data_IF_537985440979
#
_entry.id   IF_537985440979
#
_cell.length_a   1.000
_cell.length_b   1.000
_cell.length_c   1.000
_cell.angle_alpha   90.00
_cell.angle_beta   90.00
_cell.angle_gamma   90.00
#
_symmetry.space_group_name_H-M   'P 1'
#
loop_
_entity.id
_entity.type
_entity.pdbx_description
1 polymer ?
#
# COMPACT_ATOMS: atom_id res chain seq x y z
N UNK A 1 7.72 -82.65 15.34
CA UNK A 1 6.29 -81.47 14.46
C UNK A 1 6.24 -82.08 13.32
N UNK A 2 4.86 -82.49 13.15
CA UNK A 2 4.39 -83.09 11.31
C UNK A 2 4.59 -82.07 10.62
N UNK A 3 5.55 -82.07 9.40
CA UNK A 3 6.00 -81.12 8.06
C UNK A 3 4.83 -80.25 7.72
N UNK A 4 3.60 -80.79 8.28
CA UNK A 4 2.11 -80.71 7.39
C UNK A 4 1.51 -79.53 8.67
N UNK A 5 2.02 -79.25 9.70
CA UNK A 5 1.50 -78.37 10.44
C UNK A 5 2.44 -77.06 10.31
N UNK A 6 3.94 -77.49 10.22
CA UNK A 6 4.65 -76.01 9.92
C UNK A 6 4.24 -75.24 8.39
N UNK A 7 3.82 -76.19 6.97
CA UNK A 7 3.33 -76.00 5.67
C UNK A 7 2.63 -74.93 6.31
N UNK A 8 1.66 -75.26 6.72
CA UNK A 8 -0.04 -74.95 6.82
C UNK A 8 0.43 -73.16 7.95
N UNK A 9 1.16 -73.04 9.21
CA UNK A 9 1.29 -71.76 9.54
C UNK A 9 2.19 -71.10 8.77
N UNK A 10 2.91 -71.51 7.75
CA UNK A 10 3.89 -70.93 6.66
C UNK A 10 2.80 -69.98 5.97
N UNK A 11 1.52 -71.22 5.32
CA UNK A 11 0.44 -70.82 4.36
C UNK A 11 -0.32 -69.66 5.15
N UNK A 12 -0.79 -69.89 5.94
CA UNK A 12 -1.32 -69.07 7.09
C UNK A 12 -0.77 -67.37 6.74
N UNK A 13 0.57 -66.95 7.09
CA UNK A 13 1.85 -66.04 7.66
C UNK A 13 1.63 -65.52 6.00
N UNK A 14 1.62 -66.20 4.66
CA UNK A 14 1.77 -66.14 3.93
C UNK A 14 0.31 -65.09 3.05
N UNK A 15 -1.22 -66.24 3.63
CA UNK A 15 -2.06 -64.98 3.11
C UNK A 15 -2.37 -64.33 3.95
N UNK A 16 -1.93 -63.98 5.39
CA UNK A 16 -1.85 -62.60 6.15
C UNK A 16 -1.23 -61.62 5.21
N UNK A 17 0.05 -61.51 4.67
CA UNK A 17 1.08 -60.59 4.44
C UNK A 17 0.32 -60.40 3.09
N UNK A 18 -0.12 -61.06 2.25
CA UNK A 18 -0.57 -60.92 1.47
C UNK A 18 -1.87 -59.75 1.29
N UNK A 19 -2.56 -60.33 2.17
CA UNK A 19 -3.92 -59.74 2.92
C UNK A 19 -3.59 -57.94 3.30
N UNK A 20 -2.36 -58.26 3.63
CA UNK A 20 -2.12 -56.62 4.27
C UNK A 20 -1.49 -55.84 3.49
N UNK A 21 -0.81 -56.16 2.76
CA UNK A 21 -0.31 -55.60 1.20
C UNK A 21 -1.12 -55.06 0.10
N UNK A 22 -2.27 -55.89 0.38
CA UNK A 22 -4.00 -55.21 -0.45
C UNK A 22 -4.09 -54.29 -0.49
N UNK A 23 -4.29 -53.88 0.73
CA UNK A 23 -5.04 -52.21 1.86
C UNK A 23 -3.90 -51.33 1.52
N UNK A 24 -4.12 -50.25 0.59
CA UNK A 24 -3.15 -49.06 0.51
C UNK A 24 -3.95 -47.78 1.42
N UNK A 25 -3.55 -47.31 2.02
CA UNK A 25 -4.41 -46.34 2.12
C UNK A 25 -3.61 -44.75 1.53
N UNK A 26 -4.25 -43.75 0.95
CA UNK A 26 -3.39 -42.60 -0.14
C UNK A 26 -3.66 -41.93 1.27
N UNK A 27 -2.95 -40.91 1.92
CA UNK A 27 -3.26 -39.65 2.75
C UNK A 27 -3.81 -38.65 1.86
N UNK A 28 -4.54 -37.56 2.13
CA UNK A 28 -4.66 -36.42 1.60
C UNK A 28 -3.62 -35.24 0.79
N UNK A 29 -4.03 -34.69 -0.30
CA UNK A 29 -2.98 -33.55 -1.03
C UNK A 29 -2.15 -34.79 -1.39
N UNK A 30 -2.07 -36.14 -1.89
CA UNK A 30 -1.53 -36.90 -2.44
C UNK A 30 -2.43 -38.10 -3.31
N UNK A 31 -1.43 -38.17 -4.35
CA UNK A 31 -2.03 -39.12 -5.55
C UNK A 31 -0.85 -40.21 -5.76
N UNK A 32 -1.68 -41.65 -6.07
CA UNK A 32 -0.82 -42.72 -6.60
C UNK A 32 -0.95 -43.60 -7.00
N UNK A 33 0.25 -43.74 -8.20
CA UNK A 33 0.00 -44.35 -9.41
C UNK A 33 0.15 -45.78 -9.68
N UNK A 34 -0.73 -46.44 -10.32
CA UNK A 34 -0.73 -48.14 -10.24
C UNK A 34 -0.22 -48.33 -11.61
N UNK A 35 1.04 -49.92 -11.55
CA UNK A 35 1.11 -50.08 -12.85
C UNK A 35 0.38 -51.76 -12.69
N UNK A 36 0.29 -52.31 -13.91
CA UNK A 36 -0.11 -53.32 -13.85
C UNK A 36 0.61 -53.73 -15.00
N UNK A 37 1.56 -54.84 -14.19
CA UNK A 37 2.45 -55.40 -15.20
C UNK A 37 3.41 -54.80 -15.98
N UNK A 38 3.42 -53.02 -15.55
CA UNK A 38 4.01 -52.63 -16.47
C UNK A 38 3.30 -51.79 -17.35
N UNK A 39 2.23 -51.60 -17.33
CA UNK A 39 1.48 -50.38 -17.82
C UNK A 39 0.50 -50.16 -16.60
N UNK A 40 0.18 -48.80 -16.71
CA UNK A 40 -0.49 -47.66 -16.32
C UNK A 40 -1.88 -48.47 -16.13
N UNK A 41 -2.31 -48.25 -15.24
CA UNK A 41 -4.19 -48.98 -14.41
C UNK A 41 -4.93 -47.42 -14.31
N UNK A 42 -4.25 -46.84 -13.35
CA UNK A 42 -4.96 -45.82 -12.53
C UNK A 42 -4.33 -45.26 -11.35
N UNK A 43 -4.71 -43.88 -11.47
CA UNK A 43 -4.71 -42.75 -10.55
C UNK A 43 -5.39 -43.26 -9.14
N UNK A 44 -4.48 -43.27 -7.79
CA UNK A 44 -5.00 -43.61 -6.65
C UNK A 44 -5.47 -42.63 -6.17
N UNK A 45 -6.83 -41.92 -6.02
CA UNK A 45 -7.33 -41.04 -5.04
C UNK A 45 -7.19 -40.85 -3.87
N UNK A 46 -6.62 -40.08 -2.88
CA UNK A 46 -6.73 -40.16 -1.63
C UNK A 46 -8.06 -40.87 -0.66
N UNK A 47 -8.36 -41.85 0.47
CA UNK A 47 -8.94 -42.53 0.62
C UNK A 47 -8.46 -44.37 0.41
N UNK A 48 -9.38 -45.34 0.77
CA UNK A 48 -8.29 -46.15 1.26
C UNK A 48 -8.97 -47.06 -0.26
N UNK A 49 -7.70 -47.80 -0.91
CA UNK A 49 -7.94 -48.67 -2.35
C UNK A 49 -6.96 -50.17 -1.80
N UNK A 50 -7.76 -51.01 -2.54
CA UNK A 50 -7.29 -52.49 -3.12
C UNK A 50 -6.50 -52.20 -4.26
N UNK A 51 -5.47 -53.03 -3.75
CA UNK A 51 -4.26 -52.90 -4.87
C UNK A 51 -3.92 -54.87 -5.04
N UNK A 52 -3.55 -55.34 -6.07
CA UNK A 52 -3.58 -56.95 -5.96
C UNK A 52 -1.93 -57.06 -5.97
N UNK A 53 -1.39 -57.23 -4.96
CA UNK A 53 0.24 -57.53 -4.72
C UNK A 53 0.70 -58.41 -5.28
N UNK A 54 1.65 -58.31 -6.24
CA UNK A 54 2.32 -59.32 -6.87
C UNK A 54 2.19 -58.84 -8.59
N UNK A 55 1.14 -58.44 -8.71
CA UNK A 55 0.13 -57.93 -10.09
C UNK A 55 0.91 -56.28 -10.08
N UNK A 56 -0.05 -55.35 -9.05
CA UNK A 56 -0.01 -54.29 -9.17
C UNK A 56 1.29 -53.84 -8.56
N UNK A 57 1.87 -52.79 -9.47
CA UNK A 57 3.01 -51.84 -8.60
C UNK A 57 2.78 -50.37 -7.95
N UNK A 58 2.39 -50.07 -7.04
CA UNK A 58 2.18 -48.09 -6.69
C UNK A 58 3.49 -47.92 -6.49
N UNK A 59 3.80 -46.73 -7.55
CA UNK A 59 4.54 -45.99 -7.77
C UNK A 59 4.94 -44.92 -6.37
N UNK A 60 5.75 -44.28 -6.52
CA UNK A 60 6.13 -43.24 -5.29
C UNK A 60 5.03 -42.29 -4.92
N UNK A 61 4.47 -41.71 -4.02
CA UNK A 61 3.23 -40.75 -4.01
C UNK A 61 3.40 -39.71 -4.83
N UNK A 62 2.66 -38.91 -5.05
CA UNK A 62 2.71 -37.82 -5.81
C UNK A 62 2.42 -36.90 -4.64
N UNK A 63 2.99 -35.30 -4.16
CA UNK A 63 2.39 -34.83 -3.76
C UNK A 63 1.42 -33.90 -4.47
N UNK A 64 0.06 -32.89 -4.65
CA UNK A 64 -0.54 -32.56 -5.07
C UNK A 64 -0.82 -31.42 -4.78
N UNK A 65 0.24 -30.82 -3.83
CA UNK A 65 0.22 -29.46 -3.43
C UNK A 65 1.04 -28.53 -3.98
N UNK A 66 0.39 -27.35 -3.77
CA UNK A 66 1.29 -26.49 -4.36
C UNK A 66 2.94 -26.40 -3.54
N UNK A 67 4.02 -26.44 -4.48
CA UNK A 67 5.04 -26.85 -4.10
C UNK A 67 5.63 -25.47 -4.50
N UNK A 68 7.06 -24.81 -3.38
CA UNK A 68 7.89 -24.08 -3.57
C UNK A 68 9.18 -24.12 -3.76
N UNK A 69 9.92 -24.45 -5.32
CA UNK A 69 11.10 -24.32 -5.19
C UNK A 69 11.75 -23.42 -5.99
N UNK A 70 13.21 -23.19 -4.89
CA UNK A 70 14.13 -22.04 -5.39
C UNK A 70 15.01 -22.62 -5.85
N UNK A 71 15.60 -21.98 -7.22
CA UNK A 71 16.60 -22.39 -8.24
C UNK A 71 17.89 -21.39 -8.04
N UNK A 72 19.17 -22.22 -8.14
CA UNK A 72 20.04 -21.42 -7.73
C UNK A 72 20.04 -19.86 -8.79
N UNK A 73 21.34 -19.50 -8.59
CA UNK A 73 21.35 -17.97 -9.31
C UNK A 73 21.83 -18.45 -10.55
N UNK A 74 21.58 -17.81 -11.66
CA UNK A 74 21.49 -18.18 -13.39
C UNK A 74 22.30 -16.93 -13.79
N UNK A 75 23.63 -17.26 -14.52
CA UNK A 75 23.98 -16.18 -15.38
C UNK A 75 23.11 -15.51 -16.61
N UNK A 76 22.65 -14.56 -16.48
CA UNK A 76 22.18 -13.93 -17.58
C UNK A 76 23.10 -13.12 -18.18
N UNK A 77 23.01 -12.50 -19.46
CA UNK A 77 23.34 -11.71 -20.59
C UNK A 77 22.29 -10.30 -20.59
N UNK A 78 22.53 -9.19 -20.41
CA UNK A 78 21.56 -8.42 -20.72
C UNK A 78 21.58 -7.64 -22.14
N UNK A 79 20.90 -7.14 -22.75
CA UNK A 79 20.76 -6.72 -23.62
C UNK A 79 22.45 -5.83 -23.99
N UNK A 80 22.42 -4.58 -22.72
CA UNK A 80 23.96 -3.89 -22.10
C UNK A 80 24.87 -4.79 -22.61
N UNK A 81 25.33 -6.02 -22.60
CA UNK A 81 26.17 -7.36 -22.92
C UNK A 81 26.79 -7.25 -20.96
N UNK A 82 25.82 -7.01 -19.93
CA UNK A 82 26.52 -7.32 -18.54
C UNK A 82 26.05 -8.50 -18.21
N UNK A 83 26.67 -9.28 -17.58
CA UNK A 83 26.26 -10.22 -17.05
C UNK A 83 25.97 -10.38 -15.45
N UNK A 84 24.13 -10.76 -14.90
CA UNK A 84 23.84 -10.67 -14.09
C UNK A 84 23.55 -11.83 -13.71
N UNK A 85 24.05 -11.92 -11.77
CA UNK A 85 23.41 -13.31 -11.56
C UNK A 85 21.41 -13.10 -10.69
N UNK A 86 20.38 -14.30 -11.39
CA UNK A 86 19.27 -14.16 -10.84
C UNK A 86 19.05 -15.57 -10.57
N UNK A 87 18.21 -15.36 -8.96
CA UNK A 87 17.90 -16.20 -7.97
C UNK A 87 16.63 -16.58 -8.53
N UNK A 88 15.36 -17.34 -8.76
CA UNK A 88 14.45 -17.54 -9.10
C UNK A 88 13.54 -18.58 -7.84
N UNK A 89 12.36 -18.50 -7.75
CA UNK A 89 11.43 -19.15 -6.62
C UNK A 89 10.47 -19.53 -7.71
N UNK A 90 9.58 -20.42 -8.12
CA UNK A 90 8.85 -21.21 -8.72
C UNK A 90 7.68 -21.96 -7.84
N UNK A 91 6.64 -21.43 -8.03
CA UNK A 91 5.45 -21.79 -7.35
C UNK A 91 4.23 -22.70 -8.37
N UNK A 92 4.94 -24.06 -8.31
CA UNK A 92 3.47 -25.06 -9.20
C UNK A 92 2.97 -25.88 -8.45
N UNK A 93 2.01 -26.50 -9.00
CA UNK A 93 1.22 -27.43 -8.19
C UNK A 93 0.97 -28.94 -9.42
N UNK A 94 1.03 -30.04 -9.44
CA UNK A 94 0.74 -31.11 -10.08
C UNK A 94 -1.26 -31.00 -10.27
N UNK A 95 -1.08 -31.08 -11.35
CA UNK A 95 -2.41 -31.59 -11.60
C UNK A 95 -3.19 -32.42 -12.44
N UNK A 96 -2.21 -33.54 -12.92
CA UNK A 96 -2.27 -34.43 -13.41
C UNK A 96 -0.93 -35.65 -13.10
N UNK A 97 -1.18 -36.12 -11.96
CA UNK A 97 -0.15 -37.38 -11.89
C UNK A 97 0.41 -38.09 -12.71
N UNK A 98 -0.70 -38.71 -13.41
CA UNK A 98 -0.48 -39.48 -14.82
C UNK A 98 0.87 -38.59 -15.74
N UNK A 99 0.35 -37.84 -16.42
CA UNK A 99 1.29 -37.03 -16.98
C UNK A 99 2.50 -36.78 -16.47
N UNK A 100 2.83 -35.99 -15.10
CA UNK A 100 3.92 -35.77 -14.26
C UNK A 100 4.42 -36.72 -14.27
N UNK A 101 4.46 -38.19 -14.53
CA UNK A 101 5.12 -38.95 -14.41
C UNK A 101 5.53 -39.91 -15.34
N UNK A 102 4.71 -40.22 -16.03
CA UNK A 102 5.41 -40.57 -17.84
C UNK A 102 5.48 -39.84 -18.64
N UNK A 103 5.07 -38.28 -18.66
CA UNK A 103 5.54 -37.25 -19.81
C UNK A 103 7.01 -36.90 -20.24
N UNK A 104 7.09 -36.69 -18.33
CA UNK A 104 8.32 -36.31 -18.29
C UNK A 104 9.53 -37.39 -17.51
N UNK A 105 10.82 -37.71 -16.95
CA UNK A 105 11.37 -38.14 -16.15
C UNK A 105 11.54 -37.45 -14.74
N UNK A 106 11.34 -36.10 -14.71
CA UNK A 106 12.04 -35.14 -13.63
C UNK A 106 11.14 -33.93 -14.01
N UNK A 107 10.47 -33.49 -13.46
CA UNK A 107 9.58 -32.63 -14.05
C UNK A 107 10.24 -31.38 -12.76
N UNK A 108 10.50 -31.88 -11.64
CA UNK A 108 11.76 -30.43 -10.78
C UNK A 108 12.51 -29.56 -11.90
N UNK A 109 13.42 -30.71 -12.55
CA UNK A 109 14.79 -30.70 -12.93
C UNK A 109 14.21 -29.73 -14.50
N UNK A 110 12.97 -30.53 -15.08
CA UNK A 110 12.73 -29.85 -16.40
C UNK A 110 11.90 -28.25 -16.11
N UNK A 111 11.63 -27.77 -15.35
CA UNK A 111 11.00 -26.87 -15.06
C UNK A 111 11.74 -25.85 -14.56
N UNK A 112 13.25 -25.88 -14.10
CA UNK A 112 14.39 -25.22 -13.61
C UNK A 112 15.03 -25.15 -14.79
N UNK A 113 15.40 -25.80 -16.06
CA UNK A 113 16.25 -25.88 -16.91
C UNK A 113 14.85 -24.89 -18.23
N UNK A 114 14.00 -25.13 -17.88
CA UNK A 114 13.18 -24.22 -18.91
C UNK A 114 12.70 -22.65 -18.20
N UNK A 115 12.67 -22.54 -17.08
CA UNK A 115 12.93 -21.60 -15.92
C UNK A 115 14.15 -20.76 -16.99
N UNK A 116 15.78 -21.51 -16.88
CA UNK A 116 16.56 -20.85 -16.85
C UNK A 116 16.41 -20.51 -18.60
N UNK A 117 16.13 -21.31 -19.26
CA UNK A 117 16.24 -20.80 -20.68
C UNK A 117 15.16 -19.62 -20.91
N UNK A 118 14.28 -19.47 -20.47
CA UNK A 118 12.95 -18.21 -20.75
C UNK A 118 13.68 -17.52 -20.21
N UNK A 119 14.05 -17.15 -18.91
CA UNK A 119 14.71 -16.09 -18.25
C UNK A 119 16.13 -15.36 -19.24
N UNK A 120 16.87 -16.35 -19.57
CA UNK A 120 17.54 -15.64 -20.45
C UNK A 120 16.97 -15.31 -21.77
N UNK A 121 15.98 -15.47 -22.26
CA UNK A 121 15.24 -15.07 -23.53
C UNK A 121 15.10 -13.69 -23.02
N UNK A 122 14.05 -13.36 -21.66
CA UNK A 122 13.70 -12.69 -21.63
C UNK A 122 14.58 -11.33 -21.00
N UNK A 123 15.10 -11.49 -19.81
CA UNK A 123 16.44 -10.69 -19.72
C UNK A 123 16.91 -10.27 -20.64
N UNK A 124 17.72 -10.99 -21.42
CA UNK A 124 18.64 -11.01 -23.06
C UNK A 124 17.75 -9.72 -23.88
N UNK A 125 16.65 -9.40 -24.03
CA UNK A 125 16.34 -8.52 -24.41
C UNK A 125 15.56 -7.18 -24.02
N UNK A 126 16.35 -6.95 -22.35
CA UNK A 126 16.38 -6.28 -21.28
C UNK A 126 17.54 -5.32 -21.12
N UNK A 127 17.90 -4.05 -20.66
CA UNK A 127 19.04 -3.52 -20.43
C UNK A 127 18.66 -3.84 -18.72
N UNK A 128 20.13 -3.47 -18.45
CA UNK A 128 19.82 -3.74 -16.69
C UNK A 128 19.22 -3.26 -15.94
N UNK A 129 18.94 -1.86 -16.28
CA UNK A 129 18.23 -1.13 -15.89
C UNK A 129 16.50 -1.12 -15.93
N UNK A 130 16.31 -1.69 -16.92
CA UNK A 130 14.73 -2.60 -17.07
C UNK A 130 14.82 -3.87 -16.55
N UNK A 131 15.88 -4.35 -15.93
CA UNK A 131 15.67 -5.91 -16.10
C UNK A 131 15.46 -5.43 -13.92
N UNK A 132 16.25 -4.35 -13.39
CA UNK A 132 15.84 -4.39 -11.78
C UNK A 132 14.43 -3.36 -11.61
N UNK A 133 13.88 -2.81 -12.57
CA UNK A 133 12.48 -2.09 -12.60
C UNK A 133 11.61 -2.59 -12.88
N UNK A 134 11.40 -3.61 -13.93
CA UNK A 134 10.55 -4.09 -14.51
C UNK A 134 10.35 -5.96 -13.97
N UNK A 135 10.52 -6.06 -12.54
CA UNK A 135 10.21 -7.55 -12.20
C UNK A 135 8.84 -8.30 -11.84
N UNK A 136 7.99 -7.35 -11.90
CA UNK A 136 6.87 -7.92 -12.29
C UNK A 136 6.37 -8.06 -13.75
N UNK A 137 6.95 -7.49 -14.62
CA UNK A 137 6.51 -8.02 -15.64
C UNK A 137 7.31 -9.21 -16.21
N UNK A 138 8.55 -9.22 -15.96
CA UNK A 138 9.47 -10.19 -16.03
C UNK A 138 8.87 -11.35 -15.19
N UNK A 139 7.74 -11.47 -14.38
CA UNK A 139 7.96 -12.50 -13.37
C UNK A 139 6.35 -13.26 -14.24
N UNK A 140 5.73 -12.20 -15.08
CA UNK A 140 4.49 -12.20 -15.58
C UNK A 140 4.43 -13.33 -16.97
N UNK A 141 6.02 -12.77 -17.83
CA UNK A 141 6.44 -13.56 -18.71
C UNK A 141 7.14 -14.78 -18.57
N UNK A 142 7.77 -14.73 -18.10
CA UNK A 142 8.48 -15.99 -17.61
C UNK A 142 6.64 -17.41 -17.03
N UNK A 143 6.00 -16.73 -15.82
CA UNK A 143 5.32 -17.72 -15.67
C UNK A 143 4.28 -17.89 -16.48
N UNK A 144 3.85 -17.23 -17.94
CA UNK A 144 2.82 -17.26 -19.03
C UNK A 144 3.45 -18.15 -19.92
N UNK A 145 4.86 -18.38 -20.01
CA UNK A 145 5.55 -19.76 -20.81
C UNK A 145 5.91 -20.79 -20.28
N UNK A 146 6.32 -20.88 -18.83
CA UNK A 146 6.31 -22.00 -17.96
C UNK A 146 5.09 -22.57 -17.96
N UNK A 147 4.04 -22.29 -17.39
CA UNK A 147 2.30 -22.43 -17.28
C UNK A 147 2.04 -23.08 -18.94
N UNK A 148 1.86 -22.32 -19.88
CA UNK A 148 1.77 -23.34 -21.16
C UNK A 148 2.71 -24.35 -21.72
N UNK A 149 3.77 -24.71 -20.94
CA UNK A 149 4.61 -25.56 -21.81
C UNK A 149 4.53 -26.09 -20.27
N UNK A 150 4.38 -26.33 -19.19
CA UNK A 150 4.49 -27.32 -18.57
C UNK A 150 3.04 -28.19 -18.68
N UNK A 151 1.95 -27.30 -18.93
CA UNK A 151 0.65 -27.89 -18.76
C UNK A 151 0.34 -29.58 -19.83
N UNK A 152 1.57 -29.55 -20.31
CA UNK A 152 1.92 -31.13 -21.15
C UNK A 152 2.66 -31.78 -20.38
N UNK A 153 2.69 -31.67 -19.33
CA UNK A 153 3.39 -32.45 -18.02
C UNK A 153 2.77 -32.84 -16.94
N UNK A 154 1.32 -32.12 -16.82
CA UNK A 154 0.56 -32.26 -15.54
C UNK A 154 0.59 -31.20 -14.64
N UNK A 155 1.46 -30.37 -14.67
CA UNK A 155 1.70 -29.18 -14.00
C UNK A 155 0.98 -27.69 -14.21
N UNK A 156 0.99 -27.31 -13.29
CA UNK A 156 0.36 -25.73 -13.00
C UNK A 156 1.07 -24.83 -12.39
N UNK A 157 2.00 -23.87 -12.94
CA UNK A 157 2.65 -22.97 -13.10
C UNK A 157 1.66 -21.78 -12.02
N UNK A 158 1.54 -21.48 -11.05
CA UNK A 158 0.55 -20.47 -10.51
C UNK A 158 1.40 -19.11 -10.31
N UNK A 159 2.85 -19.34 -9.54
CA UNK A 159 3.55 -17.83 -9.51
C UNK A 159 5.06 -17.89 -10.37
N UNK A 160 5.84 -17.26 -10.37
CA UNK A 160 6.77 -16.92 -10.75
C UNK A 160 7.42 -16.27 -9.79
N UNK A 161 8.61 -15.76 -8.95
CA UNK A 161 9.20 -14.47 -8.16
C UNK A 161 10.44 -14.49 -8.69
N UNK A 162 10.96 -13.40 -9.34
CA UNK A 162 12.63 -12.89 -8.98
C UNK A 162 13.03 -12.89 -7.39
N UNK A 163 13.46 -13.54 -7.17
CA UNK A 163 14.03 -13.24 -5.83
C UNK A 163 15.08 -12.37 -5.58
N UNK A 164 16.28 -12.30 -6.22
CA UNK A 164 17.63 -11.49 -6.34
C UNK A 164 18.39 -11.45 -7.85
N UNK A 165 18.73 -10.17 -7.71
CA UNK A 165 19.62 -9.98 -9.35
C UNK A 165 20.90 -8.96 -8.97
N UNK A 166 21.92 -9.99 -9.05
CA UNK A 166 23.04 -9.31 -8.62
C UNK A 166 23.80 -8.62 -9.41
N UNK A 167 23.58 -7.86 -10.27
CA UNK A 167 24.77 -7.17 -10.94
C UNK A 167 26.19 -7.37 -10.65
N UNK A 168 27.52 -7.20 -11.75
CA UNK A 168 28.96 -7.32 -11.30
C UNK A 168 29.17 -6.30 -10.68
N UNK A 169 30.12 -6.55 -9.66
CA UNK A 169 30.32 -5.49 -8.59
C UNK A 169 30.78 -4.55 -9.26
N UNK A 170 31.88 -4.27 -10.07
CA UNK A 170 32.34 -2.79 -10.41
C UNK A 170 31.09 -2.31 -11.16
N UNK A 171 29.73 -2.64 -11.70
CA UNK A 171 28.63 -1.76 -11.96
C UNK A 171 27.79 -1.41 -10.78
N UNK A 172 27.99 -2.71 -9.98
CA UNK A 172 27.08 -1.93 -8.37
C UNK A 172 27.88 -0.69 -7.97
N UNK A 173 29.02 -0.63 -7.56
CA UNK A 173 29.92 0.61 -7.28
C UNK A 173 29.21 2.25 -7.88
N UNK A 174 29.71 1.84 -9.58
CA UNK A 174 29.14 2.81 -10.29
C UNK A 174 27.67 3.48 -10.47
N UNK A 175 26.52 2.76 -10.06
CA UNK A 175 25.34 2.55 -9.86
C UNK A 175 25.16 3.43 -8.65
N UNK A 176 25.83 3.11 -7.61
CA UNK A 176 25.09 3.19 -6.19
C UNK A 176 25.58 5.01 -6.23
N UNK A 177 26.57 5.43 -7.15
CA UNK A 177 27.29 6.79 -6.80
C UNK A 177 26.43 7.53 -7.94
N UNK A 178 25.74 6.65 -9.09
CA UNK A 178 24.84 8.10 -9.61
C UNK A 178 23.38 7.83 -9.36
N UNK A 179 22.80 6.73 -8.70
CA UNK A 179 22.35 6.97 -7.40
C UNK A 179 22.00 7.93 -6.30
N UNK A 180 23.26 7.76 -5.80
CA UNK A 180 23.69 9.06 -5.13
C UNK A 180 23.07 10.20 -5.55
N UNK A 181 23.84 10.86 -6.03
CA UNK A 181 24.00 12.05 -7.23
C UNK A 181 22.45 12.36 -7.55
N UNK A 182 22.09 11.38 -8.26
CA UNK A 182 20.29 11.45 -8.23
C UNK A 182 19.77 12.11 -6.98
N UNK A 183 19.46 11.07 -6.55
CA UNK A 183 19.24 11.89 -4.84
C UNK A 183 19.39 12.72 -4.02
N UNK A 184 20.86 13.49 -4.33
CA UNK A 184 21.07 14.19 -3.72
C UNK A 184 20.64 15.39 -4.95
N UNK A 185 20.27 15.45 -6.02
CA UNK A 185 20.21 16.36 -6.84
C UNK A 185 18.43 16.90 -6.97
N UNK A 186 17.83 15.34 -6.75
CA UNK A 186 16.02 15.89 -6.48
C UNK A 186 16.04 15.86 -5.07
N UNK A 187 16.81 15.84 -3.82
CA UNK A 187 16.73 16.66 -2.61
C UNK A 187 17.16 18.12 -2.85
N UNK A 188 17.83 18.80 -3.22
CA UNK A 188 18.20 19.87 -3.38
C UNK A 188 17.30 20.50 -4.69
N UNK A 189 16.42 19.92 -5.31
CA UNK A 189 15.26 20.73 -5.79
C UNK A 189 14.04 20.63 -4.95
N UNK A 190 13.74 19.61 -4.07
CA UNK A 190 12.80 19.97 -3.21
C UNK A 190 13.08 20.79 -2.39
N UNK A 191 13.75 20.72 -1.96
CA UNK A 191 14.06 22.09 -0.81
C UNK A 191 14.28 22.84 -1.50
N UNK A 192 14.65 23.57 -2.68
CA UNK A 192 14.58 25.15 -3.32
C UNK A 192 13.20 25.35 -3.41
N UNK A 193 12.21 24.16 -3.93
CA UNK A 193 10.91 24.33 -4.16
C UNK A 193 10.15 24.42 -3.00
N UNK A 194 10.55 23.88 -2.01
CA UNK A 194 9.89 23.92 -0.59
C UNK A 194 10.05 25.07 -0.13
N UNK A 195 11.20 26.10 -0.07
CA UNK A 195 11.99 27.25 0.41
C UNK A 195 11.33 28.31 -0.58
N UNK A 196 11.17 28.03 -1.93
CA UNK A 196 10.37 29.70 -2.55
C UNK A 196 8.81 29.09 -2.14
N UNK A 197 8.10 28.24 -1.49
CA UNK A 197 6.47 28.17 -1.65
C UNK A 197 6.61 28.69 -0.50
N UNK A 198 7.04 28.19 1.19
CA UNK A 198 7.26 28.91 1.94
C UNK A 198 7.73 30.42 2.05
N UNK A 199 8.24 30.83 1.23
CA UNK A 199 8.45 32.42 1.32
C UNK A 199 7.25 33.27 -0.03
N UNK A 200 7.00 32.67 -0.66
CA UNK A 200 5.82 33.16 -1.37
C UNK A 200 4.48 33.28 -0.61
N UNK A 201 4.44 32.00 0.38
CA UNK A 201 3.24 31.94 1.44
C UNK A 201 3.14 32.74 2.56
N UNK A 202 4.61 32.98 2.78
CA UNK A 202 4.87 34.19 3.86
C UNK A 202 4.62 35.36 3.25
N UNK A 203 5.02 35.65 2.55
CA UNK A 203 4.93 36.88 1.84
C UNK A 203 3.31 37.54 1.73
N UNK A 204 2.42 36.43 1.19
CA UNK A 204 1.18 36.61 0.88
C UNK A 204 0.23 37.01 2.14
N UNK A 205 0.93 36.15 3.43
CA UNK A 205 0.30 36.05 4.67
C UNK A 205 0.51 37.41 5.33
N UNK A 206 1.79 37.65 4.98
CA UNK A 206 2.05 39.46 5.62
C UNK A 206 1.44 40.25 4.99
N UNK A 207 0.98 40.19 3.97
CA UNK A 207 0.30 40.98 2.81
C UNK A 207 -0.94 41.07 3.29
N UNK A 208 -1.36 39.69 3.26
CA UNK A 208 -3.18 39.71 3.77
C UNK A 208 -3.36 40.44 5.70
N UNK A 209 -2.32 39.89 6.09
CA UNK A 209 -2.70 40.28 7.85
C UNK A 209 -2.56 42.12 7.30
N UNK A 210 -1.75 42.82 6.66
CA UNK A 210 -1.94 44.05 6.50
C UNK A 210 -2.41 44.57 5.86
N UNK A 211 -3.25 43.78 5.34
CA UNK A 211 -4.77 44.19 4.22
C UNK A 211 -5.82 44.39 5.61
N UNK A 212 -5.72 43.18 6.05
CA UNK A 212 -7.22 43.04 7.26
C UNK A 212 -6.81 43.99 8.32
N UNK A 213 -5.34 44.41 9.18
CA UNK A 213 -5.22 45.45 9.86
C UNK A 213 -5.86 46.69 9.09
N UNK A 214 -5.13 47.34 8.18
CA UNK A 214 -6.03 48.88 7.91
C UNK A 214 -7.21 48.81 7.59
N UNK A 215 -8.04 48.04 6.97
CA UNK A 215 -9.31 47.56 6.97
C UNK A 215 -10.22 47.53 8.44
N UNK A 216 -9.48 46.84 9.40
CA UNK A 216 -9.72 47.38 10.96
C UNK A 216 -9.63 48.06 11.38
N UNK A 217 -8.66 49.00 10.82
CA UNK A 217 -8.30 50.11 12.00
C UNK A 217 -9.23 51.43 11.38
N UNK A 218 -9.88 51.48 9.59
CA UNK A 218 -10.40 52.54 8.85
C UNK A 218 -11.69 51.90 9.55
N UNK A 219 -11.94 50.60 9.78
CA UNK A 219 -13.55 50.41 10.30
C UNK A 219 -13.67 51.09 11.96
N UNK A 220 -12.61 50.82 12.24
CA UNK A 220 -12.57 51.42 13.86
C UNK A 220 -12.79 53.14 14.39
N UNK A 221 -11.92 53.80 13.19
CA UNK A 221 -12.08 55.20 12.76
C UNK A 221 -13.54 55.33 12.53
N UNK A 222 -14.41 54.65 11.49
CA UNK A 222 -15.42 55.22 10.87
C UNK A 222 -16.23 55.04 12.06
N UNK A 223 -16.60 53.97 12.97
CA UNK A 223 -17.24 53.35 14.07
C UNK A 223 -17.82 54.66 15.18
N UNK A 224 -16.08 54.65 15.36
CA UNK A 224 -15.73 55.93 16.42
C UNK A 224 -16.14 57.34 16.45
N UNK A 225 -16.23 57.48 14.67
CA UNK A 225 -16.56 58.95 14.17
C UNK A 225 -17.88 58.62 14.51
N UNK A 226 -19.04 57.85 13.62
CA UNK A 226 -20.31 57.66 14.30
C UNK A 226 -20.53 57.69 15.42
N UNK A 227 -20.02 56.81 16.53
CA UNK A 227 -20.54 56.98 17.96
C UNK A 227 -20.16 58.13 18.78
N UNK A 228 -18.96 59.13 18.18
CA UNK A 228 -18.98 60.35 18.76
C UNK A 228 -20.04 61.36 18.17
N UNK A 229 -20.42 61.32 16.67
CA UNK A 229 -21.68 62.10 16.23
C UNK A 229 -22.87 61.89 16.68
N UNK A 230 -23.29 60.60 17.25
CA UNK A 230 -24.23 59.86 17.52
C UNK A 230 -24.60 60.22 19.08
N UNK A 231 -23.60 60.64 19.58
CA UNK A 231 -23.72 61.25 21.26
C UNK A 231 -23.48 62.45 21.12
N UNK A 232 -22.99 63.47 20.70
CA UNK A 232 -23.29 64.60 20.30
C UNK A 232 -24.68 65.20 19.79
N UNK A 233 -25.64 64.24 19.18
CA UNK A 233 -26.92 64.62 18.75
C UNK A 233 -27.37 64.18 20.19
N UNK A 234 -27.12 62.90 20.84
CA UNK A 234 -28.24 62.99 21.93
C UNK A 234 -27.85 63.56 22.94
N UNK A 235 -26.94 64.06 23.24
CA UNK A 235 -26.46 65.32 24.36
C UNK A 235 -27.59 66.48 23.52
N UNK A 236 -27.26 67.01 22.70
CA UNK A 236 -27.99 68.03 22.02
C UNK A 236 -29.48 68.06 22.40
N UNK A 237 -30.13 67.34 22.07
CA UNK A 237 -31.11 66.47 22.39
C UNK A 237 -31.86 66.67 23.76
N UNK A 238 -31.25 66.16 24.61
CA UNK A 238 -31.22 65.85 25.87
C UNK A 238 -30.96 66.99 26.32
N UNK A 239 -30.33 67.71 26.07
CA UNK A 239 -30.10 69.58 26.94
C UNK A 239 -31.54 70.73 26.16
N UNK A 240 -32.14 70.06 24.52
CA UNK A 240 -33.19 71.26 24.34
C UNK A 240 -34.02 70.37 24.83
N UNK A 241 -34.11 68.85 25.31
CA UNK A 241 -35.58 68.81 25.69
C UNK A 241 -35.45 69.21 27.38
N UNK A 242 -34.54 69.00 28.09
CA UNK A 242 -34.09 69.70 29.39
C UNK A 242 -34.45 70.89 29.58
N UNK A 243 -33.92 71.72 28.68
CA UNK A 243 -34.19 73.30 28.33
C UNK A 243 -35.89 73.91 28.26
N UNK A 244 -36.37 72.95 27.61
CA UNK A 244 -37.89 72.61 27.24
C UNK A 244 -38.93 72.61 28.60
N UNK A 245 -38.54 70.91 29.16
CA UNK A 245 -38.90 71.09 30.29
C UNK A 245 -38.79 72.05 31.30
N UNK A 246 -37.69 72.52 31.74
CA UNK A 246 -37.52 73.72 32.31
C UNK A 246 -38.50 74.64 32.23
N UNK A 247 -38.70 75.70 31.12
CA UNK A 247 -39.27 76.65 30.30
C UNK A 247 -40.50 76.18 30.40
N UNK A 248 -41.69 74.97 30.44
CA UNK A 248 -42.72 74.75 30.15
C UNK A 248 -42.80 74.64 32.10
N UNK A 249 -42.69 73.85 33.15
CA UNK A 249 -41.99 74.35 34.42
C UNK A 249 -42.31 75.20 34.72
N UNK A 250 -41.77 76.63 34.17
CA UNK A 250 -41.63 78.12 34.85
C UNK A 250 -43.12 78.66 34.34
N UNK A 251 -43.86 78.46 33.09
CA UNK A 251 -44.61 78.84 32.70
C UNK A 251 -46.17 78.56 33.18
N UNK A 252 -45.94 76.93 34.23
CA UNK A 252 -46.96 76.19 34.48
C UNK A 252 -47.07 77.08 36.12
N UNK A 253 -45.71 77.18 36.45
CA UNK A 253 -45.73 77.73 37.83
C UNK A 253 -45.91 79.39 37.99
N UNK A 254 -45.50 79.98 37.15
CA UNK A 254 -46.40 81.72 36.97
C UNK A 254 -45.71 82.54 38.20
N UNK A 255 -43.86 82.13 38.06
CA UNK A 255 -43.15 82.82 39.20
C UNK A 255 -43.43 84.03 39.55
N UNK A 256 -43.25 84.52 40.31
CA UNK A 256 -43.14 85.89 41.05
C UNK A 256 -41.87 86.41 40.58
N UNK A 257 -41.54 87.84 40.13
CA UNK A 257 -40.26 88.53 39.48
C UNK A 257 -38.70 88.26 40.26
N UNK A 258 -38.99 88.16 41.97
CA UNK A 258 -38.19 87.81 42.47
C UNK A 258 -37.74 86.15 42.63
N UNK A 259 -38.53 85.34 42.49
CA UNK A 259 -37.75 83.75 42.49
C UNK A 259 -37.19 83.82 40.36
N UNK A 260 -37.87 84.38 39.51
CA UNK A 260 -36.97 84.61 37.95
C UNK A 260 -35.66 85.32 39.26
N UNK A 261 -35.41 86.46 39.18
CA UNK A 261 -34.15 86.85 39.60
C UNK A 261 -32.92 86.08 40.41
N UNK A 262 -33.80 85.31 41.75
CA UNK A 262 -33.13 84.15 41.94
C UNK A 262 -32.31 83.14 41.08
N UNK A 263 -33.10 82.44 40.36
CA UNK A 263 -32.84 81.56 39.72
C UNK A 263 -32.07 81.96 38.23
N UNK A 264 -31.96 83.34 38.43
CA UNK A 264 -30.64 83.76 37.36
C UNK A 264 -29.57 83.78 37.63
N UNK A 265 -29.42 84.48 39.04
CA UNK A 265 -28.13 84.22 39.78
C UNK A 265 -27.70 82.85 40.01
N UNK A 266 -28.62 81.79 39.94
CA UNK A 266 -27.89 80.33 40.39
C UNK A 266 -27.46 80.27 39.01
N UNK A 267 -27.85 80.37 37.88
CA UNK A 267 -27.29 79.89 36.56
C UNK A 267 -25.92 80.85 36.27
N UNK A 268 -25.62 81.92 36.84
CA UNK A 268 -24.46 82.58 36.57
C UNK A 268 -23.02 82.02 36.69
N UNK A 269 -22.72 81.13 37.56
CA UNK A 269 -21.60 80.44 38.04
C UNK A 269 -21.88 79.53 37.00
N UNK A 270 -22.88 78.98 37.08
CA UNK A 270 -22.53 77.87 35.73
C UNK A 270 -22.21 77.75 34.57
N UNK A 271 -22.76 78.94 33.58
CA UNK A 271 -22.24 79.51 32.62
C UNK A 271 -21.25 80.38 32.82
N UNK A 272 -20.62 80.59 33.91
CA UNK A 272 -19.23 80.88 33.98
C UNK A 272 -17.90 80.05 33.99
N UNK A 273 -18.81 78.91 34.47
CA UNK A 273 -17.74 77.56 34.14
C UNK A 273 -17.55 76.69 32.68
N UNK A 274 -19.04 77.48 32.11
CA UNK A 274 -18.72 76.79 30.57
C UNK A 274 -17.24 77.07 29.77
N UNK A 275 -16.60 76.02 30.16
CA UNK A 275 -15.44 76.23 29.52
C UNK A 275 -15.58 76.81 27.63
N UNK A 276 -14.90 78.23 27.55
CA UNK A 276 -14.84 78.49 26.30
C UNK A 276 -13.51 77.60 25.80
N UNK A 277 -14.11 76.76 24.81
CA UNK A 277 -12.99 76.14 23.84
C UNK A 277 -13.45 76.29 22.64
#
# INVERSE_FOLDING_TARGET
>A
MPISLILTVLLIIFVLTMLAKTVRVIPQGRAGIVERLGKFRAVLKPGLHIVIPVIDRVLPLIDLREQVVSFPSQSVITEDNLVVGIDTVVYFQVTDPQAATYEITNYIRAVDELTSATLRNVVGGLNLEQTLTSRDQINAELRGVLDSTTGRWGLRVSRVDIKEIQPPVSIQDSMEKQMRAERDRRAAILTAEGQKQSDILTAEGESRAAILRAEGEKQAQILRAEGDAQSAILRANGEAEAVQKVFAAIHEANPSQQLLTYQYLQTLPKLAEGDAN
#
